data_IF_730425737046
#
_entry.id   IF_730425737046
#
_cell.length_a   1.000
_cell.length_b   1.000
_cell.length_c   1.000
_cell.angle_alpha   90.00
_cell.angle_beta   90.00
_cell.angle_gamma   90.00
#
_symmetry.space_group_name_H-M   'P 1'
#
loop_
_entity.id
_entity.type
_entity.pdbx_description
1 polymer ?
#
# COMPACT_ATOMS: atom_id res chain seq x y z
N UNK A 1 -20.19 -46.49 -60.90
CA UNK A 1 -20.07 -46.33 -60.03
C UNK A 1 -20.42 -45.24 -58.71
N UNK A 2 -21.22 -45.39 -58.49
CA UNK A 2 -21.77 -44.26 -56.74
C UNK A 2 -20.76 -45.38 -55.65
N UNK A 3 -20.86 -44.62 -54.03
CA UNK A 3 -22.29 -44.07 -53.40
C UNK A 3 -21.94 -43.31 -52.38
N UNK A 4 -22.36 -42.75 -51.60
CA UNK A 4 -22.88 -42.70 -50.25
C UNK A 4 -22.42 -42.78 -49.13
N UNK A 5 -22.92 -41.67 -48.00
CA UNK A 5 -23.32 -42.32 -46.56
C UNK A 5 -21.92 -42.23 -45.39
N UNK A 6 -22.00 -41.47 -44.33
CA UNK A 6 -21.66 -41.26 -43.36
C UNK A 6 -22.17 -40.62 -41.94
N UNK A 7 -23.11 -40.79 -41.10
CA UNK A 7 -23.48 -40.45 -40.37
C UNK A 7 -23.11 -40.21 -39.05
N UNK A 8 -23.35 -39.34 -38.16
CA UNK A 8 -23.88 -39.10 -36.36
C UNK A 8 -23.46 -37.91 -35.87
N UNK A 9 -24.31 -37.54 -34.94
CA UNK A 9 -25.63 -37.49 -34.31
C UNK A 9 -25.60 -36.35 -32.99
N UNK A 10 -26.92 -35.24 -32.97
CA UNK A 10 -28.18 -35.71 -32.39
C UNK A 10 -27.58 -36.07 -30.88
N UNK A 11 -27.82 -35.02 -29.91
CA UNK A 11 -29.27 -34.20 -29.90
C UNK A 11 -29.14 -33.26 -28.13
N UNK A 12 -30.10 -32.64 -27.90
CA UNK A 12 -29.84 -31.60 -27.08
C UNK A 12 -31.43 -32.31 -26.60
N UNK A 13 -31.42 -32.32 -25.02
CA UNK A 13 -32.43 -32.37 -24.38
C UNK A 13 -32.44 -31.87 -22.70
N UNK A 14 -33.64 -31.26 -22.58
CA UNK A 14 -33.85 -30.68 -21.12
C UNK A 14 -34.99 -31.08 -20.16
N UNK A 15 -34.71 -31.16 -18.81
CA UNK A 15 -35.70 -31.45 -17.79
C UNK A 15 -35.71 -30.77 -16.91
N UNK A 16 -36.61 -30.62 -16.65
CA UNK A 16 -37.57 -29.25 -15.37
C UNK A 16 -37.81 -30.50 -14.53
N UNK A 17 -37.91 -29.57 -12.96
CA UNK A 17 -38.13 -29.68 -11.77
C UNK A 17 -39.06 -31.11 -11.74
N UNK A 18 -39.43 -31.48 -10.29
CA UNK A 18 -40.51 -31.67 -9.54
C UNK A 18 -40.49 -31.09 -8.24
N UNK A 19 -42.19 -30.59 -7.71
CA UNK A 19 -42.22 -29.99 -6.31
C UNK A 19 -42.55 -31.16 -5.71
N UNK A 20 -42.77 -30.82 -4.33
CA UNK A 20 -43.16 -31.51 -3.56
C UNK A 20 -43.97 -30.87 -1.96
N UNK A 21 -45.06 -30.46 -1.39
CA UNK A 21 -44.93 -29.87 -0.39
C UNK A 21 -45.60 -30.52 0.82
N UNK A 22 -45.31 -30.17 1.72
CA UNK A 22 -45.76 -30.78 3.40
C UNK A 22 -45.85 -29.93 4.40
N UNK A 23 -47.00 -29.50 5.19
CA UNK A 23 -47.55 -28.31 5.91
C UNK A 23 -47.29 -29.40 7.49
N UNK A 24 -46.70 -28.42 8.55
CA UNK A 24 -46.74 -28.34 9.98
C UNK A 24 -46.15 -27.35 10.54
N UNK A 25 -47.04 -26.71 11.66
CA UNK A 25 -46.70 -26.09 12.83
C UNK A 25 -45.56 -26.43 13.77
N UNK A 26 -44.73 -26.57 13.79
CA UNK A 26 -44.31 -26.49 15.02
C UNK A 26 -43.37 -25.12 15.52
N UNK A 27 -43.68 -24.51 16.66
CA UNK A 27 -42.46 -24.09 17.40
C UNK A 27 -41.51 -24.04 18.44
N UNK A 28 -40.52 -24.03 18.08
CA UNK A 28 -39.16 -24.16 18.75
C UNK A 28 -38.40 -23.40 18.96
N UNK A 29 -38.59 -22.49 19.78
CA UNK A 29 -37.92 -21.62 20.34
C UNK A 29 -36.19 -22.41 20.80
N UNK A 30 -35.03 -22.21 19.78
CA UNK A 30 -33.85 -22.68 19.89
C UNK A 30 -32.77 -21.61 19.77
N UNK A 31 -31.75 -21.07 20.27
CA UNK A 31 -30.55 -20.19 20.24
C UNK A 31 -29.87 -20.72 19.53
N UNK A 32 -29.78 -21.36 17.98
CA UNK A 32 -29.13 -21.36 16.93
C UNK A 32 -28.41 -20.02 16.18
N UNK A 33 -27.18 -20.09 16.71
CA UNK A 33 -26.17 -19.05 16.55
C UNK A 33 -25.56 -19.35 14.89
N UNK A 34 -26.36 -18.73 14.07
CA UNK A 34 -26.52 -19.03 12.77
C UNK A 34 -24.81 -18.83 12.18
N UNK A 35 -23.92 -19.59 12.89
CA UNK A 35 -22.40 -20.07 11.53
C UNK A 35 -23.18 -20.25 10.03
N UNK A 36 -23.52 -19.25 9.70
CA UNK A 36 -24.07 -19.24 7.97
C UNK A 36 -22.82 -19.56 7.07
N UNK A 37 -22.11 -21.16 6.76
CA UNK A 37 -21.40 -21.58 6.26
C UNK A 37 -22.31 -21.81 4.74
N UNK A 38 -22.68 -21.01 4.49
CA UNK A 38 -23.00 -20.76 2.71
C UNK A 38 -21.39 -21.28 2.24
N UNK A 39 -21.45 -22.46 1.66
CA UNK A 39 -20.44 -22.95 0.63
C UNK A 39 -20.28 -21.54 -0.56
N UNK A 40 -19.86 -20.89 -0.65
CA UNK A 40 -19.60 -19.47 -1.64
C UNK A 40 -18.07 -20.36 -2.51
N UNK A 41 -18.27 -20.28 -3.69
CA UNK A 41 -17.27 -20.51 -4.79
C UNK A 41 -15.81 -19.80 -4.37
N UNK A 42 -14.84 -20.34 -4.08
CA UNK A 42 -13.76 -19.51 -3.63
C UNK A 42 -13.14 -19.24 -4.26
N UNK A 43 -13.54 -18.50 -5.67
CA UNK A 43 -12.70 -16.70 -6.25
C UNK A 43 -12.74 -15.88 -5.21
N UNK A 44 -11.43 -15.79 -4.70
CA UNK A 44 -11.26 -14.81 -4.11
C UNK A 44 -11.31 -13.47 -4.76
N UNK A 45 -11.97 -12.95 -4.39
CA UNK A 45 -12.58 -11.75 -4.39
C UNK A 45 -11.73 -10.89 -4.04
N UNK A 46 -11.56 -9.40 -4.84
CA UNK A 46 -10.49 -8.53 -4.41
C UNK A 46 -11.37 -7.51 -3.39
N UNK A 47 -10.69 -6.91 -2.34
CA UNK A 47 -11.41 -5.97 -1.61
C UNK A 47 -11.29 -4.92 -2.04
N UNK A 48 -12.14 -4.08 -1.64
CA UNK A 48 -12.76 -2.88 -2.03
C UNK A 48 -12.29 -1.36 -0.86
N UNK A 49 -11.83 -0.41 -1.03
CA UNK A 49 -12.39 0.43 -0.07
C UNK A 49 -13.47 0.86 0.39
N UNK A 50 -13.92 1.04 1.26
CA UNK A 50 -15.25 1.61 2.19
C UNK A 50 -15.49 3.10 1.59
N UNK A 51 -14.47 3.79 1.70
CA UNK A 51 -14.55 4.76 0.98
C UNK A 51 -13.36 5.47 0.35
N UNK A 52 -13.73 6.60 -1.03
CA UNK A 52 -12.74 7.08 -1.64
C UNK A 52 -12.01 7.75 -1.00
N UNK A 53 -12.19 8.46 0.56
CA UNK A 53 -11.29 9.30 1.22
C UNK A 53 -9.98 8.55 1.66
N UNK A 54 -10.71 6.88 1.78
CA UNK A 54 -9.58 6.49 2.88
C UNK A 54 -8.45 6.24 1.88
N UNK A 55 -8.68 5.97 0.35
CA UNK A 55 -7.79 5.31 -0.46
C UNK A 55 -7.33 6.88 -0.43
N UNK A 56 -7.63 8.22 -0.68
CA UNK A 56 -6.69 8.75 -0.65
C UNK A 56 -6.28 9.30 -0.18
N UNK A 57 -6.16 9.05 1.39
CA UNK A 57 -5.57 9.47 2.80
C UNK A 57 -4.43 8.32 2.40
N UNK A 58 -4.61 7.25 2.25
CA UNK A 58 -3.24 6.16 1.77
C UNK A 58 -2.45 6.26 1.30
N UNK A 59 -3.18 6.91 -0.24
CA UNK A 59 -1.80 7.79 -1.05
C UNK A 59 -1.11 8.98 -0.63
N UNK A 60 -1.80 9.66 0.26
CA UNK A 60 -1.30 10.98 0.77
C UNK A 60 -0.17 10.62 1.86
N UNK A 61 -0.23 9.71 2.49
CA UNK A 61 0.61 9.19 3.97
C UNK A 61 1.68 8.65 3.11
N UNK A 62 1.53 7.77 2.08
CA UNK A 62 2.77 7.10 1.10
C UNK A 62 3.56 8.35 0.47
N UNK A 63 2.87 9.26 0.04
CA UNK A 63 3.77 10.53 -1.08
C UNK A 63 4.49 11.45 0.53
N UNK A 64 3.88 11.40 1.46
CA UNK A 64 4.71 12.76 2.54
C UNK A 64 5.15 11.61 3.62
N UNK A 65 6.64 11.43 2.73
CA UNK A 65 7.55 10.79 3.51
C UNK A 65 8.57 11.46 4.82
N UNK A 66 8.90 10.69 5.68
CA UNK A 66 10.22 11.47 6.67
C UNK A 66 11.20 12.02 5.95
N UNK A 67 11.79 11.20 4.74
CA UNK A 67 12.73 12.36 3.74
C UNK A 67 12.29 13.44 3.33
N UNK A 68 10.88 13.83 2.90
CA UNK A 68 10.66 15.33 3.04
C UNK A 68 11.36 16.54 3.70
N UNK A 69 10.95 16.00 4.95
CA UNK A 69 11.62 16.65 6.71
C UNK A 69 12.90 16.71 6.10
N UNK A 70 14.10 16.32 6.23
CA UNK A 70 15.34 16.86 6.37
C UNK A 70 15.95 16.55 4.79
N UNK A 71 15.35 16.29 3.70
CA UNK A 71 16.19 16.24 2.22
C UNK A 71 16.10 17.00 1.57
N UNK A 72 14.87 17.83 1.78
CA UNK A 72 14.46 18.91 0.88
C UNK A 72 14.75 20.12 1.68
N UNK A 73 14.95 20.12 3.21
CA UNK A 73 15.48 21.75 3.37
C UNK A 73 17.36 21.77 3.04
N UNK A 74 17.81 20.13 3.73
CA UNK A 74 19.20 20.36 3.23
C UNK A 74 19.68 20.67 1.66
N UNK A 75 18.94 19.91 0.97
CA UNK A 75 19.24 20.14 -0.78
C UNK A 75 18.80 21.67 -1.40
N UNK A 76 17.74 22.26 -0.42
CA UNK A 76 17.36 23.58 -1.38
C UNK A 76 18.51 24.39 -0.70
N UNK A 77 18.96 24.19 0.77
CA UNK A 77 19.80 24.92 1.40
C UNK A 77 20.93 25.28 0.35
N UNK A 78 21.48 23.88 0.33
CA UNK A 78 22.97 24.06 -0.90
C UNK A 78 22.90 24.30 -2.12
N UNK A 79 21.75 24.13 -2.62
CA UNK A 79 21.34 24.71 -4.04
C UNK A 79 20.50 26.07 -4.16
N UNK A 80 20.78 26.73 -3.60
CA UNK A 80 20.69 28.57 -3.54
C UNK A 80 19.01 28.90 -2.96
N UNK A 81 18.72 27.51 -1.65
CA UNK A 81 17.63 28.14 -1.16
C UNK A 81 16.21 28.07 -1.97
N UNK A 82 15.42 29.15 -1.37
CA UNK A 82 14.05 29.26 -2.20
C UNK A 82 14.41 29.36 -3.55
N UNK A 83 15.18 30.22 -4.34
CA UNK A 83 15.66 29.99 -5.61
C UNK A 83 15.91 28.24 -6.28
N UNK A 84 15.53 26.95 -5.52
CA UNK A 84 15.69 25.94 -6.11
C UNK A 84 14.21 25.04 -6.34
N UNK A 85 13.11 25.81 -5.54
CA UNK A 85 11.87 25.30 -5.24
C UNK A 85 11.00 25.51 -7.10
N UNK A 86 11.44 26.76 -7.88
CA UNK A 86 10.94 27.16 -8.89
C UNK A 86 11.54 26.04 -9.86
N UNK A 87 12.89 25.31 -9.97
CA UNK A 87 13.04 23.87 -10.92
C UNK A 87 12.38 23.05 -10.45
N UNK A 88 12.19 22.89 -9.29
CA UNK A 88 11.41 21.88 -8.62
C UNK A 88 10.00 21.67 -8.28
N UNK A 89 9.31 22.65 -8.67
CA UNK A 89 8.19 22.37 -8.96
C UNK A 89 7.55 22.47 -10.55
N UNK A 90 8.63 23.07 -11.29
CA UNK A 90 8.64 22.58 -12.45
C UNK A 90 8.40 20.86 -13.64
N UNK A 91 9.79 20.53 -12.71
CA UNK A 91 9.83 19.39 -12.81
C UNK A 91 9.17 18.22 -12.07
N UNK A 92 8.39 18.20 -10.86
CA UNK A 92 7.43 17.95 -10.38
C UNK A 92 5.89 18.06 -11.04
N UNK A 93 5.65 19.18 -11.70
CA UNK A 93 4.75 19.28 -12.79
C UNK A 93 4.85 18.45 -14.12
N UNK A 94 6.20 18.35 -14.63
CA UNK A 94 6.12 18.35 -16.00
C UNK A 94 6.40 16.75 -15.97
N UNK A 95 7.17 16.03 -14.72
CA UNK A 95 7.46 14.51 -14.74
C UNK A 95 6.90 14.03 -13.60
N UNK A 96 6.69 14.40 -12.70
CA UNK A 96 6.29 13.62 -11.27
C UNK A 96 4.45 13.83 -11.12
N UNK A 97 3.43 14.96 -12.26
CA UNK A 97 2.53 15.04 -12.17
C UNK A 97 2.03 13.59 -13.10
N UNK A 98 2.67 13.69 -14.74
CA UNK A 98 2.20 12.47 -15.29
C UNK A 98 2.85 10.96 -14.96
N UNK A 99 3.86 10.59 -14.46
CA UNK A 99 4.47 9.94 -13.76
C UNK A 99 3.46 8.47 -12.83
N UNK A 100 2.65 9.93 -11.92
CA UNK A 100 1.82 9.76 -10.54
C UNK A 100 0.35 9.09 -11.58
N UNK A 101 -0.22 10.23 -12.44
CA UNK A 101 -1.24 9.53 -13.26
C UNK A 101 -0.50 8.43 -13.75
N UNK A 102 0.08 8.20 -14.61
CA UNK A 102 -0.03 6.92 -15.44
C UNK A 102 0.53 5.62 -14.32
N UNK A 103 0.89 5.64 -13.06
CA UNK A 103 1.05 4.73 -12.31
C UNK A 103 -0.41 4.18 -11.75
N UNK A 104 -0.92 4.95 -11.45
CA UNK A 104 -2.73 5.30 -10.84
C UNK A 104 -3.69 4.28 -11.60
N UNK A 105 -3.50 4.90 -13.13
CA UNK A 105 -4.50 4.44 -13.90
C UNK A 105 -3.41 2.89 -14.16
N UNK A 106 -2.59 2.77 -14.23
CA UNK A 106 -2.13 1.36 -14.63
C UNK A 106 -2.53 -0.09 -13.35
N UNK A 107 -2.29 0.78 -12.17
CA UNK A 107 -3.28 0.02 -11.32
C UNK A 107 -3.98 -0.22 -10.63
N UNK A 108 -5.22 0.55 -12.06
CA UNK A 108 -6.43 0.48 -11.22
C UNK A 108 -6.95 -0.05 -13.02
N UNK A 109 -6.32 -0.08 -14.26
CA UNK A 109 -6.81 -0.90 -15.62
C UNK A 109 -6.53 -2.41 -15.11
N UNK A 110 -5.38 -2.96 -14.50
CA UNK A 110 -5.23 -4.24 -14.58
C UNK A 110 -5.29 -4.71 -13.43
N UNK A 111 -5.76 -4.32 -12.07
CA UNK A 111 -6.53 -4.49 -10.85
C UNK A 111 -5.43 -5.72 -10.48
N UNK A 112 -4.11 -5.44 -10.41
CA UNK A 112 -3.55 -6.56 -10.14
C UNK A 112 -2.30 -6.12 -9.91
N UNK A 113 -1.21 -6.95 -8.52
CA UNK A 113 -0.03 -6.24 -8.08
C UNK A 113 1.08 -5.57 -8.73
N UNK A 114 1.97 -5.33 -8.49
CA UNK A 114 3.23 -4.64 -9.10
C UNK A 114 3.72 -5.23 -10.03
N UNK A 115 3.89 -6.54 -9.65
CA UNK A 115 4.86 -7.64 -10.40
C UNK A 115 3.71 -8.36 -11.71
N UNK A 116 2.89 -8.65 -11.00
CA UNK A 116 1.81 -9.14 -11.77
C UNK A 116 1.26 -8.12 -13.61
N UNK A 117 1.39 -6.77 -13.08
CA UNK A 117 0.88 -5.79 -13.81
C UNK A 117 1.90 -5.44 -15.33
N UNK A 118 2.78 -6.30 -15.15
CA UNK A 118 3.62 -6.13 -15.98
C UNK A 118 3.63 -7.85 -17.16
N UNK A 119 2.61 -8.47 -16.31
CA UNK A 119 2.54 -9.79 -17.24
C UNK A 119 2.21 -9.59 -18.98
N UNK A 120 1.85 -8.50 -19.12
CA UNK A 120 1.50 -8.37 -20.70
C UNK A 120 2.82 -8.33 -21.37
N UNK A 121 3.94 -7.88 -21.21
CA UNK A 121 5.47 -7.87 -21.53
C UNK A 121 6.39 -8.42 -20.34
N UNK A 122 6.85 -9.91 -21.03
CA UNK A 122 7.78 -10.70 -20.25
C UNK A 122 8.94 -9.63 -20.24
N UNK A 123 9.55 -8.89 -20.97
CA UNK A 123 10.25 -8.00 -20.69
C UNK A 123 10.03 -7.23 -19.75
N UNK A 124 9.23 -6.44 -19.69
CA UNK A 124 8.99 -5.49 -18.29
C UNK A 124 9.04 -6.29 -16.73
N UNK A 125 8.30 -7.08 -16.45
CA UNK A 125 8.23 -8.46 -15.64
C UNK A 125 9.81 -7.86 -14.38
N UNK A 126 11.04 -7.61 -15.14
CA UNK A 126 12.14 -7.27 -14.12
C UNK A 126 11.99 -5.62 -13.42
N UNK A 127 10.72 -4.67 -14.10
CA UNK A 127 10.41 -3.50 -13.44
C UNK A 127 9.91 -3.58 -11.77
N UNK A 128 8.61 -4.76 -12.30
CA UNK A 128 7.47 -5.26 -10.83
C UNK A 128 8.82 -5.56 -10.07
N UNK A 129 9.34 -6.94 -10.00
CA UNK A 129 10.61 -7.02 -9.38
C UNK A 129 11.99 -6.12 -8.96
N UNK A 130 12.14 -5.18 -9.67
CA UNK A 130 13.07 -4.43 -9.65
C UNK A 130 12.66 -3.19 -8.12
N UNK A 131 11.61 -2.97 -8.76
CA UNK A 131 10.42 -2.11 -7.64
C UNK A 131 9.90 -2.57 -6.51
N UNK A 132 9.89 -3.64 -6.29
CA UNK A 132 9.38 -4.64 -5.16
C UNK A 132 10.31 -4.75 -4.28
N UNK A 133 11.87 -5.19 -4.39
CA UNK A 133 13.34 -5.12 -4.23
C UNK A 133 13.24 -3.83 -3.45
N UNK A 134 13.23 -2.56 -4.10
CA UNK A 134 13.40 -1.06 -3.47
C UNK A 134 12.61 -0.71 -2.58
N UNK A 135 11.24 -1.66 -2.50
CA UNK A 135 10.38 -1.22 -1.46
C UNK A 135 10.75 -1.74 -0.20
N UNK A 136 11.19 -2.88 -0.37
CA UNK A 136 11.93 -3.95 0.79
C UNK A 136 12.76 -3.30 1.32
N UNK A 137 13.91 -2.75 0.78
CA UNK A 137 15.23 -1.89 1.38
C UNK A 137 14.54 -0.49 1.71
N UNK A 138 14.10 -0.30 1.27
CA UNK A 138 13.67 1.39 1.98
C UNK A 138 12.71 1.45 3.07
N UNK A 139 11.54 0.64 3.28
CA UNK A 139 10.58 -0.39 4.48
C UNK A 139 11.81 -0.72 5.60
N UNK A 140 12.57 -1.32 5.28
CA UNK A 140 13.57 -2.07 6.28
C UNK A 140 14.72 -0.75 6.84
N UNK A 141 15.27 0.39 5.91
CA UNK A 141 16.00 1.13 6.60
C UNK A 141 14.83 2.19 7.33
N UNK A 142 14.03 2.66 7.15
CA UNK A 142 13.17 3.37 7.32
C UNK A 142 12.56 3.35 9.12
N UNK A 143 12.62 1.72 8.85
CA UNK A 143 11.87 0.94 10.14
C UNK A 143 13.12 1.11 11.55
N UNK A 144 14.12 1.17 10.63
CA UNK A 144 15.27 1.37 11.75
C UNK A 144 15.54 2.85 12.41
N UNK A 145 15.02 3.78 11.34
CA UNK A 145 14.37 5.40 11.74
C UNK A 145 13.62 5.69 12.52
N UNK A 146 12.44 5.35 12.33
CA UNK A 146 10.96 5.23 13.20
C UNK A 146 11.56 4.72 14.56
N UNK A 147 12.13 3.51 14.67
CA UNK A 147 12.57 2.84 15.77
C UNK A 147 13.04 4.30 16.67
N UNK A 148 13.81 4.33 16.37
CA UNK A 148 14.44 5.85 16.87
C UNK A 148 14.10 6.96 16.99
N UNK A 149 13.20 7.52 15.82
CA UNK A 149 12.21 8.50 16.42
C UNK A 149 11.29 8.19 17.34
N UNK A 150 10.74 6.95 17.69
CA UNK A 150 9.79 6.36 18.72
C UNK A 150 10.57 6.45 20.09
N UNK A 151 12.13 6.02 20.07
CA UNK A 151 12.50 6.48 21.19
C UNK A 151 13.18 7.75 21.92
N UNK A 152 13.26 8.51 21.29
CA UNK A 152 13.17 9.56 21.34
C UNK A 152 11.91 10.29 22.22
N UNK A 153 10.85 10.09 20.99
CA UNK A 153 9.61 10.43 21.50
C UNK A 153 9.36 10.17 23.30
N UNK A 154 9.50 9.04 23.67
CA UNK A 154 9.72 8.20 25.18
C UNK A 154 10.40 9.00 25.84
N UNK A 155 11.29 8.78 25.85
CA UNK A 155 12.36 10.13 26.08
C UNK A 155 12.12 11.02 26.39
N UNK A 156 11.97 12.13 25.82
CA UNK A 156 10.68 13.37 25.76
C UNK A 156 9.92 13.55 26.91
N UNK A 157 9.47 12.72 27.69
CA UNK A 157 8.36 12.50 28.52
C UNK A 157 9.05 12.56 29.80
N UNK A 158 10.99 13.02 29.72
CA UNK A 158 11.33 12.31 31.11
C UNK A 158 11.70 13.99 31.39
N UNK A 159 11.53 14.42 32.45
CA UNK A 159 12.37 15.86 33.18
C UNK A 159 13.57 15.40 33.83
N UNK A 160 14.60 15.87 33.90
CA UNK A 160 15.50 16.75 32.82
C UNK A 160 15.58 15.75 31.43
N UNK A 161 15.42 16.34 30.32
CA UNK A 161 16.04 15.36 29.00
C UNK A 161 17.28 14.83 29.05
N UNK A 162 17.32 13.75 28.46
CA UNK A 162 18.59 12.90 28.82
C UNK A 162 19.77 13.96 27.67
N UNK A 163 18.88 14.42 26.84
CA UNK A 163 20.13 15.11 25.90
C UNK A 163 20.66 16.93 26.35
N UNK A 164 19.99 16.92 27.50
CA UNK A 164 19.95 18.35 28.13
C UNK A 164 21.95 18.64 28.88
N UNK A 165 22.14 17.44 28.93
CA UNK A 165 23.13 17.52 30.37
C UNK A 165 23.86 16.56 29.41
N UNK A 166 25.38 16.79 29.17
CA UNK A 166 26.78 15.99 29.56
C UNK A 166 26.63 14.30 30.13
N UNK A 167 26.49 13.25 29.40
CA UNK A 167 26.95 12.27 30.22
C UNK A 167 28.68 11.88 30.26
N UNK A 168 28.70 11.22 31.37
CA UNK A 168 29.78 10.84 31.42
C UNK A 168 30.88 10.21 30.57
N UNK A 169 30.59 9.41 29.49
CA UNK A 169 30.87 8.82 28.50
C UNK A 169 31.03 9.59 27.06
N UNK A 170 30.69 10.95 27.41
CA UNK A 170 30.37 11.68 25.82
C UNK A 170 31.76 12.64 26.08
N UNK A 171 32.45 12.03 25.12
CA UNK A 171 33.71 12.97 24.68
C UNK A 171 33.29 14.41 23.87
N UNK A 172 33.84 15.40 24.30
CA UNK A 172 33.40 16.71 23.62
C UNK A 172 32.34 17.36 23.89
N UNK A 173 31.44 17.35 25.00
CA UNK A 173 29.85 17.80 24.90
C UNK A 173 29.93 19.28 25.39
N UNK A 174 28.94 19.61 25.09
CA UNK A 174 28.57 20.89 25.72
C UNK A 174 27.59 20.94 26.81
N UNK A 175 26.98 21.16 27.89
CA UNK A 175 25.95 20.78 28.11
C UNK A 175 24.97 22.35 27.48
N UNK A 176 23.86 21.97 27.49
CA UNK A 176 23.10 23.34 27.37
C UNK A 176 22.68 24.19 28.28
N UNK A 177 23.04 24.13 29.91
CA UNK A 177 22.97 24.92 30.53
C UNK A 177 24.61 25.80 30.76
N UNK A 178 25.19 25.53 29.85
CA UNK A 178 26.70 26.65 29.41
C UNK A 178 26.08 27.77 28.99
N UNK A 179 26.07 28.96 29.57
CA UNK A 179 25.67 30.55 28.84
C UNK A 179 27.48 30.42 29.05
N UNK A 180 27.83 30.93 28.25
CA UNK A 180 29.34 31.30 27.99
C UNK A 180 29.55 32.89 28.46
N UNK A 181 30.43 33.11 29.30
CA UNK A 181 30.94 34.19 30.00
C UNK A 181 31.86 35.04 28.28
N UNK A 182 30.86 36.06 28.05
CA UNK A 182 31.02 36.88 27.53
C UNK A 182 32.13 37.69 27.97
#
# INVERSE_FOLDING_TARGET
>A
MPPEEGLSGVELSEKAAPGSGVNGNHKVGDVTTSVDMTSNDSGITREKWGKNIEFLLSCVALSVGFGNVWRFPYTALKNGGGAFVIPYLIVLFVVGRPLYYLEMVMGQFSSRGCVKVFDVSPLMRGVGVGQTITLFTIVGYYAAVLAIAVRYLVDSFRSPLPWTECQSDWYGCVSSSFQGQV
#
